data_IF_187197638539
#
_entry.id   IF_187197638539
#
_cell.length_a   1.000
_cell.length_b   1.000
_cell.length_c   1.000
_cell.angle_alpha   90.00
_cell.angle_beta   90.00
_cell.angle_gamma   90.00
#
_symmetry.space_group_name_H-M   'P 1'
#
loop_
_entity.id
_entity.type
_entity.pdbx_description
1 polymer ?
#
# COMPACT_ATOMS: atom_id res chain seq x y z
N UNK A 1 -11.36 -2.76 -23.38
CA UNK A 1 -11.18 -2.76 -22.26
C UNK A 1 -11.46 -4.29 -21.37
N UNK A 2 -10.21 -5.10 -21.17
CA UNK A 2 -10.28 -6.17 -20.59
C UNK A 2 -10.25 -6.21 -18.96
N UNK A 3 -11.29 -6.91 -18.34
CA UNK A 3 -11.20 -6.76 -17.15
C UNK A 3 -10.25 -8.29 -17.08
N UNK A 4 -9.52 -8.34 -16.00
CA UNK A 4 -8.89 -9.53 -15.86
C UNK A 4 -8.74 -9.86 -14.37
N UNK A 5 -9.77 -10.95 -14.20
CA UNK A 5 -9.86 -11.81 -12.93
C UNK A 5 -10.15 -12.75 -12.98
N UNK A 6 -9.71 -13.81 -11.96
CA UNK A 6 -9.30 -15.35 -11.64
C UNK A 6 -10.44 -15.83 -10.85
N UNK A 7 -11.57 -14.89 -10.08
CA UNK A 7 -12.77 -15.55 -9.75
C UNK A 7 -13.60 -16.84 -10.09
N UNK A 8 -13.45 -17.92 -9.70
CA UNK A 8 -13.85 -19.36 -10.45
C UNK A 8 -14.70 -19.93 -8.91
N UNK A 9 -15.57 -20.80 -9.19
CA UNK A 9 -16.17 -22.18 -8.98
C UNK A 9 -14.85 -23.27 -8.33
N UNK A 10 -14.21 -22.72 -7.63
CA UNK A 10 -13.24 -23.21 -7.06
C UNK A 10 -12.49 -23.29 -5.41
N UNK A 11 -12.05 -23.99 -4.77
CA UNK A 11 -11.49 -23.60 -3.30
C UNK A 11 -11.32 -22.48 -2.41
N UNK A 12 -10.86 -21.58 -3.16
CA UNK A 12 -11.66 -20.02 -3.04
C UNK A 12 -13.08 -19.53 -2.99
N UNK A 13 -13.20 -20.24 -3.96
CA UNK A 13 -14.67 -19.09 -4.73
C UNK A 13 -14.45 -17.79 -4.26
N UNK A 14 -15.61 -17.11 -4.20
CA UNK A 14 -15.43 -15.92 -3.75
C UNK A 14 -14.92 -15.19 -2.51
N UNK A 15 -14.64 -15.84 -1.55
CA UNK A 15 -14.00 -15.50 -0.20
C UNK A 15 -12.97 -14.64 -0.13
N UNK A 16 -13.14 -13.67 0.99
CA UNK A 16 -12.04 -13.07 1.45
C UNK A 16 -11.10 -13.74 2.44
N UNK A 17 -10.42 -12.92 2.79
CA UNK A 17 -9.57 -13.91 3.61
C UNK A 17 -9.76 -14.58 5.23
N UNK A 18 -10.82 -14.01 6.11
CA UNK A 18 -11.53 -14.12 7.20
C UNK A 18 -12.42 -15.22 6.23
N UNK A 19 -13.37 -14.83 5.61
CA UNK A 19 -14.10 -16.19 5.04
C UNK A 19 -13.11 -17.52 4.55
N UNK A 20 -12.06 -17.34 3.91
CA UNK A 20 -11.66 -18.53 3.49
C UNK A 20 -10.75 -18.73 5.20
N UNK A 21 -10.26 -17.94 5.57
CA UNK A 21 -9.70 -18.90 7.11
C UNK A 21 -10.81 -19.70 7.95
N UNK A 22 -12.56 -19.10 8.21
CA UNK A 22 -13.34 -19.89 8.91
C UNK A 22 -13.45 -21.09 7.44
N UNK A 23 -13.32 -21.12 6.68
CA UNK A 23 -14.00 -22.18 6.13
C UNK A 23 -12.14 -23.46 5.86
N UNK A 24 -11.49 -23.17 5.95
CA UNK A 24 -9.96 -24.11 6.68
C UNK A 24 -10.54 -24.46 7.76
N UNK A 25 -10.92 -23.45 8.73
CA UNK A 25 -10.74 -24.11 9.85
C UNK A 25 -11.93 -24.81 10.56
N UNK A 26 -13.23 -24.87 9.54
CA UNK A 26 -13.99 -25.71 9.76
C UNK A 26 -13.70 -26.93 8.96
N UNK A 27 -12.72 -26.84 8.06
CA UNK A 27 -12.48 -28.07 7.59
C UNK A 27 -12.91 -28.40 5.92
N UNK A 28 -13.69 -27.23 5.66
CA UNK A 28 -14.60 -27.34 4.03
C UNK A 28 -13.96 -27.62 3.21
N UNK A 29 -12.52 -26.58 3.25
CA UNK A 29 -11.32 -26.80 2.13
C UNK A 29 -10.34 -27.05 3.15
N UNK A 30 -9.31 -27.65 2.26
CA UNK A 30 -7.75 -28.00 2.99
C UNK A 30 -6.87 -27.19 2.61
N UNK A 31 -6.18 -26.92 3.22
CA UNK A 31 -4.65 -25.63 2.64
C UNK A 31 -4.22 -26.35 1.38
N UNK A 32 -4.19 -27.11 1.06
CA UNK A 32 -3.54 -28.13 -0.07
C UNK A 32 -4.49 -27.40 -1.28
N UNK A 33 -5.12 -27.66 -1.50
CA UNK A 33 -6.55 -27.28 -2.30
C UNK A 33 -7.00 -25.36 -2.29
N UNK A 34 -6.61 -25.02 -1.39
CA UNK A 34 -6.72 -23.71 -1.53
C UNK A 34 -5.37 -23.09 -1.90
N UNK A 35 -4.15 -23.42 -1.91
CA UNK A 35 -2.81 -23.21 -2.34
C UNK A 35 -2.70 -23.45 -3.75
N UNK A 36 -3.38 -24.80 -4.56
CA UNK A 36 -3.23 -25.14 -5.57
C UNK A 36 -4.25 -23.96 -6.25
N UNK A 37 -5.47 -24.13 -5.84
CA UNK A 37 -6.23 -22.96 -6.59
C UNK A 37 -5.58 -21.81 -6.77
N UNK A 38 -5.06 -20.96 -5.68
CA UNK A 38 -4.53 -19.67 -5.34
C UNK A 38 -3.56 -19.75 -6.79
N UNK A 39 -2.39 -20.64 -6.46
CA UNK A 39 -1.69 -21.04 -8.10
C UNK A 39 -2.31 -20.71 -9.51
N UNK A 40 -3.14 -21.78 -9.15
CA UNK A 40 -3.69 -21.76 -10.45
C UNK A 40 -4.24 -20.46 -11.34
N UNK A 41 -5.02 -19.89 -10.38
CA UNK A 41 -5.31 -17.91 -10.28
C UNK A 41 -4.25 -17.23 -10.58
N UNK A 42 -3.30 -17.41 -10.05
CA UNK A 42 -2.20 -16.66 -9.95
C UNK A 42 -1.40 -17.18 -11.47
N UNK A 43 -1.17 -17.86 -11.97
CA UNK A 43 -0.54 -18.36 -13.33
C UNK A 43 -1.84 -17.80 -14.90
N UNK A 44 -2.94 -17.81 -14.40
CA UNK A 44 -4.18 -17.10 -15.35
C UNK A 44 -3.66 -15.16 -15.48
N UNK A 45 -3.53 -14.65 -14.34
CA UNK A 45 -3.82 -13.39 -14.25
C UNK A 45 -2.16 -12.66 -14.20
N UNK A 46 -1.56 -13.07 -13.41
CA UNK A 46 -0.16 -12.87 -13.43
C UNK A 46 0.18 -12.30 -14.81
N UNK A 47 0.21 -12.81 -15.56
CA UNK A 47 0.74 -12.52 -17.02
C UNK A 47 0.18 -11.04 -17.46
N UNK A 48 -1.02 -11.08 -17.82
CA UNK A 48 -1.38 -10.29 -18.15
C UNK A 48 -1.69 -8.86 -17.44
N UNK A 49 -1.36 -8.91 -16.44
CA UNK A 49 -1.08 -7.53 -15.20
C UNK A 49 0.57 -7.53 -14.98
N UNK A 50 1.24 -8.07 -15.41
CA UNK A 50 2.42 -8.31 -15.19
C UNK A 50 2.74 -8.03 -13.68
N UNK A 51 2.18 -9.01 -12.45
CA UNK A 51 2.35 -8.82 -11.19
C UNK A 51 3.26 -9.62 -10.86
N UNK A 52 3.59 -10.49 -10.93
CA UNK A 52 4.96 -11.33 -9.97
C UNK A 52 6.21 -10.97 -10.63
N UNK A 53 7.21 -10.87 -9.32
CA UNK A 53 8.67 -10.17 -8.76
C UNK A 53 9.22 -12.16 -9.23
N UNK A 54 8.85 -12.74 -8.32
CA UNK A 54 9.33 -14.26 -7.90
C UNK A 54 7.94 -15.33 -7.81
N UNK A 55 7.96 -16.32 -8.09
CA UNK A 55 7.39 -17.45 -7.85
C UNK A 55 8.26 -18.65 -6.81
N UNK A 56 7.13 -18.92 -5.83
CA UNK A 56 7.63 -19.76 -4.69
C UNK A 56 7.08 -21.27 -4.57
N UNK A 57 6.21 -21.43 -5.63
CA UNK A 57 4.83 -22.81 -5.69
C UNK A 57 5.32 -23.75 -4.82
N UNK A 58 6.40 -24.34 -5.00
CA UNK A 58 6.76 -25.26 -4.37
C UNK A 58 7.16 -24.98 -2.98
N UNK A 59 7.58 -24.28 -2.76
CA UNK A 59 7.37 -23.90 -1.37
C UNK A 59 6.38 -23.51 -0.38
N UNK A 60 4.98 -23.36 -1.01
CA UNK A 60 4.16 -22.50 -0.70
C UNK A 60 3.19 -24.04 -0.43
N UNK A 61 3.26 -25.22 -1.37
CA UNK A 61 2.83 -26.70 -1.32
C UNK A 61 3.45 -27.10 0.00
N UNK A 62 4.72 -27.19 0.40
CA UNK A 62 5.38 -27.65 1.35
C UNK A 62 4.71 -27.04 2.51
N UNK A 63 4.58 -25.41 2.48
CA UNK A 63 4.36 -25.10 4.03
C UNK A 63 2.32 -24.77 3.82
N UNK A 64 2.12 -25.87 3.26
CA UNK A 64 0.13 -26.05 3.30
C UNK A 64 0.53 -27.22 4.07
N UNK A 65 1.20 -28.72 3.77
CA UNK A 65 0.92 -29.27 4.18
C UNK A 65 1.34 -29.45 5.74
N UNK A 66 1.85 -27.92 6.63
CA UNK A 66 2.53 -28.17 7.88
C UNK A 66 1.75 -27.04 8.41
N UNK A 67 0.48 -26.56 7.71
CA UNK A 67 -0.64 -24.90 7.65
C UNK A 67 -1.20 -25.80 9.64
N UNK A 68 -0.98 -24.84 9.88
CA UNK A 68 -1.75 -25.47 11.45
C UNK A 68 -1.83 -23.76 12.49
N UNK A 69 -2.65 -24.28 13.47
CA UNK A 69 -2.15 -23.03 14.95
C UNK A 69 -2.20 -21.79 14.52
N UNK A 70 -2.47 -20.95 13.68
CA UNK A 70 -2.74 -19.54 13.74
C UNK A 70 -4.05 -19.26 12.94
N UNK A 71 -4.07 -18.42 12.92
CA UNK A 71 -6.15 -17.35 12.46
C UNK A 71 -6.16 -17.95 10.91
N UNK A 72 -4.79 -17.45 10.25
CA UNK A 72 -4.75 -17.39 8.52
C UNK A 72 -4.13 -18.81 8.03
N UNK A 73 -4.04 -19.61 8.76
CA UNK A 73 -3.29 -20.83 8.46
C UNK A 73 -3.78 -21.42 7.28
N UNK A 74 -2.59 -21.88 6.44
CA UNK A 74 -3.25 -21.84 4.69
C UNK A 74 -3.88 -20.68 4.29
N UNK A 75 -3.77 -19.59 4.47
CA UNK A 75 -4.26 -18.23 3.92
C UNK A 75 -3.47 -18.14 2.62
N UNK A 76 -3.50 -18.23 0.98
CA UNK A 76 -2.51 -17.59 0.20
C UNK A 76 -2.57 -16.11 0.60
N UNK A 77 -0.83 -15.87 0.36
CA UNK A 77 -0.30 -14.47 -0.24
C UNK A 77 0.63 -14.08 -0.85
N UNK A 78 1.09 -12.76 -0.74
CA UNK A 78 2.05 -12.39 -1.63
C UNK A 78 3.22 -11.32 -0.75
N UNK A 79 4.29 -11.91 -0.86
CA UNK A 79 5.38 -10.89 -0.21
C UNK A 79 5.92 -9.58 -1.18
N UNK A 80 5.38 -8.43 -0.91
CA UNK A 80 6.48 -7.50 -1.89
C UNK A 80 7.65 -7.53 -1.94
N UNK A 81 8.46 -7.36 -3.10
CA UNK A 81 9.75 -7.77 -3.17
C UNK A 81 10.64 -6.50 -3.23
N UNK A 82 10.50 -5.86 -2.14
CA UNK A 82 11.57 -5.33 -1.02
C UNK A 82 11.14 -5.68 0.85
N UNK A 83 10.95 -6.83 0.63
CA UNK A 83 10.54 -7.55 2.56
C UNK A 83 11.99 -8.62 2.08
N UNK A 84 12.72 -9.10 2.66
CA UNK A 84 13.25 -9.83 2.73
C UNK A 84 12.35 -11.46 3.40
N UNK A 85 13.06 -12.51 2.58
CA UNK A 85 11.89 -13.67 2.72
C UNK A 85 12.69 -14.60 2.62
N UNK A 86 13.32 -15.56 3.75
CA UNK A 86 14.26 -16.81 3.91
C UNK A 86 13.64 -17.83 2.81
N UNK A 87 15.40 -17.86 1.75
CA UNK A 87 15.09 -18.76 0.52
C UNK A 87 14.62 -18.09 -0.54
N UNK A 88 14.12 -16.90 -0.57
CA UNK A 88 13.48 -15.80 -2.05
C UNK A 88 14.41 -14.96 -2.21
N UNK A 89 14.65 -14.62 -3.14
CA UNK A 89 15.68 -13.01 -3.43
C UNK A 89 14.69 -12.05 -3.60
N UNK A 90 15.62 -10.91 -3.38
CA UNK A 90 14.80 -9.56 -3.13
C UNK A 90 15.63 -8.79 -4.12
N UNK A 91 15.02 -8.35 -5.16
CA UNK A 91 15.76 -7.44 -5.97
C UNK A 91 14.89 -6.09 -6.10
N UNK A 92 14.37 -5.37 -4.96
CA UNK A 92 13.49 -4.03 -4.74
C UNK A 92 12.87 -3.57 -6.05
N UNK A 93 12.32 -4.63 -7.11
CA UNK A 93 11.75 -3.69 -8.42
C UNK A 93 12.90 -3.42 -9.29
N UNK A 94 14.41 -3.44 -9.21
CA UNK A 94 15.34 -2.95 -10.73
C UNK A 94 15.88 -4.21 -10.39
N UNK A 95 16.72 -3.79 -11.71
CA UNK A 95 18.10 -4.74 -12.20
C UNK A 95 19.18 -4.91 -11.80
N UNK A 96 19.19 -3.95 -10.80
CA UNK A 96 20.69 -3.30 -10.65
C UNK A 96 21.54 -4.58 -9.98
N UNK A 97 21.10 -5.62 -9.20
CA UNK A 97 21.88 -6.40 -8.88
C UNK A 97 21.81 -7.68 -9.26
N UNK A 98 22.31 -8.95 -9.64
CA UNK A 98 22.17 -10.17 -9.72
C UNK A 98 21.60 -10.99 -8.06
N UNK A 99 19.99 -11.39 -8.46
CA UNK A 99 19.75 -11.60 -7.35
C UNK A 99 20.46 -12.66 -6.48
N UNK A 100 20.32 -12.84 -5.15
CA UNK A 100 20.19 -14.14 -4.12
C UNK A 100 19.18 -14.24 -3.43
N UNK A 101 19.11 -15.92 -3.07
CA UNK A 101 18.26 -16.14 -1.81
C UNK A 101 18.26 -15.47 -0.87
N UNK A 102 17.62 -14.50 -0.37
CA UNK A 102 17.74 -14.26 1.36
C UNK A 102 17.91 -15.48 2.70
N UNK A 103 19.19 -15.19 3.68
CA UNK A 103 19.38 -16.11 4.25
C UNK A 103 18.51 -16.36 5.73
N UNK A 104 17.54 -15.14 5.73
CA UNK A 104 16.70 -15.72 6.29
C UNK A 104 15.37 -14.33 6.49
N UNK A 105 14.19 -14.52 7.16
CA UNK A 105 12.95 -13.42 7.03
C UNK A 105 13.84 -12.13 7.46
N UNK A 106 12.99 -10.98 6.72
CA UNK A 106 13.15 -9.73 7.51
C UNK A 106 12.38 -9.68 8.55
N UNK A 107 12.58 -9.17 9.54
CA UNK A 107 11.73 -8.82 10.81
C UNK A 107 9.66 -8.63 11.03
N UNK A 108 9.51 -8.19 9.59
CA UNK A 108 8.02 -7.91 9.31
C UNK A 108 7.93 -9.56 8.68
N UNK A 109 8.52 -10.09 7.99
CA UNK A 109 8.13 -11.03 7.18
C UNK A 109 8.13 -12.15 8.12
N UNK A 110 8.82 -12.52 8.99
CA UNK A 110 8.48 -13.13 10.17
C UNK A 110 7.40 -13.20 10.95
N UNK A 111 6.60 -11.42 11.22
CA UNK A 111 5.81 -11.85 12.01
C UNK A 111 4.42 -11.61 10.71
N UNK A 112 4.69 -11.54 9.63
CA UNK A 112 3.52 -11.51 8.50
C UNK A 112 3.53 -13.11 8.24
N UNK A 113 4.27 -13.72 8.13
CA UNK A 113 4.17 -15.45 7.48
C UNK A 113 3.86 -15.98 9.22
N UNK A 114 4.62 -15.51 10.37
CA UNK A 114 3.65 -16.13 11.66
C UNK A 114 2.28 -15.87 12.22
N UNK A 115 1.31 -15.05 10.92
CA UNK A 115 0.08 -15.04 11.08
C UNK A 115 -0.22 -16.43 10.95
N UNK A 116 0.11 -17.38 9.71
CA UNK A 116 -0.36 -18.26 9.01
C UNK A 116 -0.72 -18.36 7.53
N UNK A 117 -0.30 -17.13 7.09
CA UNK A 117 -0.46 -17.30 5.79
C UNK A 117 1.33 -17.84 5.15
N UNK A 118 0.58 -18.49 3.73
CA UNK A 118 1.39 -18.97 3.04
C UNK A 118 1.99 -18.33 1.87
N UNK A 119 2.84 -18.23 1.46
CA UNK A 119 3.61 -16.89 0.29
C UNK A 119 4.01 -17.81 -0.78
N UNK A 120 2.75 -17.37 -1.73
CA UNK A 120 3.10 -18.30 -3.13
C UNK A 120 4.16 -17.37 -3.87
N UNK A 121 4.76 -16.69 -3.55
CA UNK A 121 6.23 -16.10 -4.00
C UNK A 121 6.19 -14.38 -3.61
N UNK A 122 6.85 -13.50 -4.40
CA UNK A 122 6.96 -11.86 -4.47
C UNK A 122 6.39 -11.43 -5.78
N UNK A 123 5.63 -10.17 -4.98
CA UNK A 123 5.01 -9.24 -6.07
C UNK A 123 6.06 -8.04 -6.82
N UNK A 124 5.81 -7.65 -8.07
CA UNK A 124 6.27 -6.37 -8.14
C UNK A 124 5.92 -5.52 -7.91
N UNK A 125 7.10 -4.55 -7.49
CA UNK A 125 6.92 -3.22 -7.40
C UNK A 125 7.68 -2.26 -8.25
N UNK A 126 7.52 -0.58 -8.05
CA UNK A 126 8.19 0.21 -8.80
C UNK A 126 9.65 -0.32 -8.08
N UNK A 127 10.71 -0.02 -8.97
CA UNK A 127 12.32 0.83 -8.59
C UNK A 127 12.20 1.24 -6.94
N UNK A 128 12.91 0.29 -6.21
CA UNK A 128 13.08 1.10 -4.67
C UNK A 128 11.74 1.68 -3.66
N UNK A 129 10.62 1.46 -4.66
CA UNK A 129 9.41 1.97 -4.51
C UNK A 129 9.22 3.98 -4.07
N UNK A 130 10.52 4.24 -5.42
CA UNK A 130 9.87 6.04 -5.24
C UNK A 130 8.76 6.36 -6.21
N UNK A 131 8.39 5.77 -7.28
CA UNK A 131 7.39 5.68 -7.91
C UNK A 131 6.34 5.22 -7.35
N UNK A 132 5.08 6.07 -8.05
CA UNK A 132 3.68 5.70 -8.28
C UNK A 132 2.71 4.87 -8.95
N UNK A 133 3.56 4.52 -10.16
CA UNK A 133 3.58 3.63 -11.21
C UNK A 133 4.71 2.31 -11.06
N UNK A 134 4.51 0.97 -11.55
CA UNK A 134 5.42 -0.08 -11.55
C UNK A 134 5.28 -0.18 -13.12
N UNK A 135 6.29 0.63 -13.41
CA UNK A 135 6.62 0.93 -15.27
C UNK A 135 8.25 0.60 -15.58
N UNK A 136 8.64 -0.61 -15.51
CA UNK A 136 9.80 -1.53 -14.88
C UNK A 136 10.51 -1.68 -16.65
N UNK A 137 11.40 -1.03 -16.96
CA UNK A 137 11.93 -0.38 -18.37
C UNK A 137 12.08 -1.64 -19.07
N UNK A 138 12.64 -2.58 -18.58
CA UNK A 138 12.67 -3.92 -19.18
C UNK A 138 11.50 -5.10 -19.47
N UNK A 139 10.78 -5.16 -17.58
CA UNK A 139 9.50 -5.70 -17.66
C UNK A 139 8.31 -5.68 -18.02
N UNK A 140 8.26 -4.32 -18.80
CA UNK A 140 6.70 -3.48 -18.73
C UNK A 140 5.96 -3.34 -17.45
N UNK A 141 4.96 -2.14 -17.78
CA UNK A 141 3.66 -2.11 -16.50
C UNK A 141 3.47 -3.24 -15.85
N UNK A 142 2.98 -3.05 -14.39
CA UNK A 142 2.48 -3.61 -13.61
C UNK A 142 0.93 -2.88 -13.91
N UNK A 143 -0.47 -3.54 -14.22
CA UNK A 143 -1.65 -3.19 -14.73
C UNK A 143 -2.47 -3.76 -13.92
N UNK A 144 -3.26 -2.60 -13.67
CA UNK A 144 -4.49 -3.00 -13.07
C UNK A 144 -5.60 -3.76 -13.75
N UNK A 145 -6.22 -4.45 -12.62
CA UNK A 145 -7.21 -5.75 -13.61
C UNK A 145 -8.45 -5.20 -14.11
N UNK A 146 -8.85 -3.65 -13.58
CA UNK A 146 -10.16 -3.25 -14.32
C UNK A 146 -10.07 -2.63 -15.48
N UNK A 147 -8.83 -2.50 -15.96
CA UNK A 147 -8.84 -1.84 -17.28
C UNK A 147 -6.92 -2.29 -17.32
N UNK A 148 -6.27 -2.56 -17.94
CA UNK A 148 -5.19 -3.38 -18.76
C UNK A 148 -4.51 -1.99 -19.06
N UNK A 149 -4.82 -1.10 -19.79
CA UNK A 149 -4.54 0.42 -20.62
C UNK A 149 -3.93 1.22 -19.01
N UNK A 150 -4.20 0.80 -18.10
CA UNK A 150 -4.25 1.86 -16.85
C UNK A 150 -3.20 1.03 -16.01
N UNK A 151 -2.37 1.65 -15.26
CA UNK A 151 -1.66 1.78 -14.29
C UNK A 151 -1.87 0.73 -12.81
N UNK A 152 -1.54 -0.03 -12.39
CA UNK A 152 -2.07 -0.48 -11.29
C UNK A 152 -2.08 0.12 -9.78
N UNK A 153 -1.12 1.17 -9.95
CA UNK A 153 -0.56 2.35 -8.66
C UNK A 153 0.04 1.33 -8.23
N UNK A 154 1.27 2.68 -7.38
CA UNK A 154 2.52 1.71 -6.80
C UNK A 154 2.75 2.27 -5.28
N UNK A 155 3.73 1.74 -4.81
CA UNK A 155 5.09 0.87 -4.98
C UNK A 155 4.00 -0.29 -4.98
N UNK A 156 3.16 -0.71 -4.07
CA UNK A 156 3.02 -2.53 -3.97
C UNK A 156 2.15 -2.76 -5.18
N UNK A 157 2.45 -2.55 -6.70
CA UNK A 157 1.69 -2.60 -7.76
C UNK A 157 0.79 -4.24 -7.73
N UNK A 158 2.15 -5.22 -7.59
CA UNK A 158 1.86 -6.62 -8.26
C UNK A 158 0.78 -7.03 -7.10
N UNK A 159 1.22 -6.84 -5.87
CA UNK A 159 0.31 -7.15 -4.36
C UNK A 159 -1.17 -6.62 -4.56
N UNK A 160 -1.32 -5.38 -5.21
CA UNK A 160 -2.95 -5.29 -4.85
C UNK A 160 -3.35 -5.56 -6.13
N UNK A 161 -2.71 -5.64 -7.44
CA UNK A 161 -3.16 -5.77 -8.51
C UNK A 161 -3.68 -7.67 -8.67
N UNK A 162 -2.73 -8.35 -7.78
CA UNK A 162 -3.29 -9.64 -7.68
C UNK A 162 -4.17 -9.85 -6.58
N UNK A 163 -4.25 -9.68 -5.84
CA UNK A 163 -5.35 -9.28 -4.49
C UNK A 163 -7.13 -8.73 -5.40
N UNK A 164 -6.82 -7.74 -6.01
CA UNK A 164 -7.90 -7.46 -7.20
C UNK A 164 -8.22 -8.33 -7.79
N UNK A 165 -7.67 -8.88 -8.45
CA UNK A 165 -7.90 -9.86 -9.74
C UNK A 165 -8.36 -11.54 -8.81
N UNK A 166 -8.67 -11.11 -7.70
CA UNK A 166 -8.96 -12.26 -7.06
C UNK A 166 -8.20 -13.50 -6.95
N UNK A 167 -6.62 -13.64 -7.07
CA UNK A 167 -5.71 -14.76 -7.54
C UNK A 167 -5.37 -15.17 -5.62
N UNK A 168 -5.25 -14.14 -4.98
CA UNK A 168 -5.20 -14.34 -3.50
C UNK A 168 -5.85 -13.24 -2.67
N UNK A 169 -6.73 -13.50 -1.28
CA UNK A 169 -7.30 -13.02 -0.77
C UNK A 169 -6.70 -11.34 -0.25
N UNK A 170 -5.04 -11.79 0.41
CA UNK A 170 -4.64 -10.71 0.86
C UNK A 170 -3.26 -10.72 0.55
N UNK A 171 -2.71 -9.41 0.44
CA UNK A 171 -1.12 -9.41 0.33
C UNK A 171 -0.31 -8.41 1.06
N UNK A 172 0.67 -8.53 1.14
CA UNK A 172 1.81 -7.90 2.16
C UNK A 172 1.79 -6.05 0.99
N UNK A 173 1.75 -5.47 1.20
CA UNK A 173 2.19 -3.89 1.32
C UNK A 173 2.63 -2.98 1.99
N UNK A 174 3.78 -1.92 1.53
CA UNK A 174 4.33 -0.97 2.53
C UNK A 174 4.39 0.36 1.89
N UNK A 175 4.48 1.30 2.88
CA UNK A 175 4.01 3.07 2.57
C UNK A 175 4.97 3.66 3.10
N UNK A 176 5.79 4.33 2.47
CA UNK A 176 6.82 5.42 2.14
C UNK A 176 6.07 6.93 1.62
N UNK A 177 5.07 6.93 1.01
CA UNK A 177 4.34 8.26 0.43
C UNK A 177 3.21 8.05 0.18
N UNK A 178 2.05 6.74 0.13
CA UNK A 178 1.25 6.67 -0.37
C UNK A 178 1.24 4.86 -0.80
N UNK A 179 2.48 4.10 -0.76
CA UNK A 179 2.75 2.94 -1.84
C UNK A 179 1.79 1.50 -1.04
N UNK A 180 1.01 1.72 0.44
CA UNK A 180 -0.40 0.89 -0.10
C UNK A 180 -1.53 1.04 -0.37
N UNK A 181 -2.02 2.84 0.20
CA UNK A 181 -2.73 3.66 -0.22
C UNK A 181 -3.17 4.16 -1.92
N UNK A 182 -2.21 3.74 -2.45
CA UNK A 182 -2.34 4.53 -3.90
C UNK A 182 -2.72 3.27 -4.58
N UNK A 183 -2.40 2.17 -4.49
CA UNK A 183 -2.30 0.99 -5.34
C UNK A 183 -3.69 0.16 -4.63
N UNK A 184 -4.28 0.72 -3.06
CA UNK A 184 -5.54 0.17 -2.90
C UNK A 184 -6.29 1.02 -3.90
N UNK A 185 -6.53 2.52 -4.03
CA UNK A 185 -7.86 3.04 -4.29
C UNK A 185 -7.73 2.82 -5.79
N UNK A 186 -6.54 2.77 -6.81
CA UNK A 186 -6.61 2.41 -8.02
C UNK A 186 -6.79 0.99 -8.20
N UNK A 187 -7.09 0.15 -7.81
CA UNK A 187 -7.68 -1.31 -8.12
C UNK A 187 -8.94 -1.70 -6.92
N UNK A 188 -9.28 -0.48 -6.26
CA UNK A 188 -10.56 -1.08 -5.55
C UNK A 188 -10.36 -1.65 -4.52
N UNK A 189 -9.48 -1.71 -3.56
CA UNK A 189 -9.17 -2.35 -2.72
C UNK A 189 -8.99 -1.46 -1.06
N UNK A 190 -8.89 -2.43 0.18
CA UNK A 190 -9.03 -1.58 1.27
C UNK A 190 -7.66 -1.54 1.33
N UNK A 191 -6.88 -0.24 2.00
CA UNK A 191 -5.43 0.02 2.50
C UNK A 191 -4.99 0.54 3.75
N UNK A 192 -5.22 0.39 4.42
CA UNK A 192 -4.71 0.99 5.66
C UNK A 192 -2.94 0.97 5.84
N UNK A 193 -2.65 2.09 5.99
CA UNK A 193 -1.49 2.32 6.26
C UNK A 193 -1.12 2.82 7.93
N UNK A 194 -0.59 2.07 8.86
CA UNK A 194 -0.73 2.12 10.40
C UNK A 194 0.02 3.12 10.81
N UNK A 195 -0.07 3.90 11.97
CA UNK A 195 0.65 4.19 12.92
C UNK A 195 2.34 4.03 12.79
N UNK A 196 3.27 4.73 12.77
CA UNK A 196 4.64 4.70 12.94
C UNK A 196 4.99 3.46 14.28
N UNK A 197 5.64 2.28 13.68
CA UNK A 197 5.50 1.62 14.39
C UNK A 197 4.72 0.29 15.17
N UNK A 198 3.72 0.70 14.63
CA UNK A 198 2.38 -0.41 14.55
C UNK A 198 2.85 -1.89 14.68
N UNK A 199 3.62 -1.95 13.44
CA UNK A 199 4.09 -3.70 13.20
C UNK A 199 5.45 -3.72 13.34
N UNK A 200 5.95 -4.88 13.27
CA UNK A 200 7.39 -5.43 13.34
C UNK A 200 7.87 -4.70 12.10
N UNK A 201 8.93 -4.08 12.21
CA UNK A 201 9.71 -3.36 10.88
C UNK A 201 11.36 -3.66 11.10
N UNK A 202 12.27 -4.08 9.70
CA UNK A 202 13.23 -3.90 9.07
C UNK A 202 14.35 -3.10 9.63
N UNK A 203 14.94 -3.74 10.05
CA UNK A 203 16.47 -3.09 10.39
C UNK A 203 16.81 -1.59 9.51
N UNK A 204 16.79 -1.92 8.41
CA UNK A 204 17.42 -0.63 7.35
C UNK A 204 15.88 0.30 7.49
N UNK A 205 14.57 0.30 7.84
CA UNK A 205 13.38 1.14 8.24
C UNK A 205 13.84 2.20 9.41
N UNK A 206 13.83 0.89 10.34
CA UNK A 206 13.99 1.47 11.93
C UNK A 206 15.20 2.57 11.75
N UNK A 207 16.38 2.46 11.21
CA UNK A 207 17.42 3.44 11.56
C UNK A 207 17.30 5.07 10.42
N UNK A 208 16.22 4.62 9.93
CA UNK A 208 15.67 6.43 8.83
C UNK A 208 15.85 7.68 9.57
N UNK A 209 16.37 8.49 9.23
CA UNK A 209 16.48 10.08 9.75
C UNK A 209 14.97 10.31 10.48
N UNK A 210 14.15 10.10 9.44
CA UNK A 210 12.38 10.22 9.68
C UNK A 210 11.67 8.90 9.10
N UNK A 211 11.40 8.16 9.80
CA UNK A 211 10.82 6.61 9.88
C UNK A 211 9.80 6.74 9.01
N UNK A 212 9.36 7.34 7.34
CA UNK A 212 8.39 7.42 6.94
C UNK A 212 8.00 6.04 6.16
N UNK A 213 8.47 4.86 6.22
CA UNK A 213 7.97 3.80 5.54
C UNK A 213 6.91 2.93 6.83
N UNK A 214 6.13 2.52 6.54
CA UNK A 214 5.31 1.30 7.31
C UNK A 214 4.61 0.24 6.49
N UNK A 215 4.72 -0.51 7.21
CA UNK A 215 4.16 -2.26 6.63
C UNK A 215 3.00 -2.02 6.86
N UNK A 216 2.29 -3.30 5.87
CA UNK A 216 0.94 -3.61 6.02
C UNK A 216 0.20 -4.64 4.75
N UNK A 217 -0.91 -4.28 4.53
CA UNK A 217 -1.75 -5.01 3.57
C UNK A 217 -2.47 -4.53 2.73
N UNK A 218 -3.23 -4.95 1.75
CA UNK A 218 -3.78 -4.33 0.90
C UNK A 218 -4.67 -5.80 0.85
N UNK A 219 -6.14 -5.30 0.46
CA UNK A 219 -7.28 -6.57 0.93
C UNK A 219 -8.68 -6.00 0.77
N UNK A 220 -9.79 -6.80 0.08
CA UNK A 220 -10.79 -6.79 -0.26
C UNK A 220 -12.02 -6.45 0.09
N UNK A 221 -12.05 -6.43 1.67
CA UNK A 221 -12.88 -6.31 2.76
C UNK A 221 -12.20 -5.44 3.96
N UNK A 222 -13.26 -4.76 4.58
CA UNK A 222 -12.59 -4.34 5.86
C UNK A 222 -12.02 -5.48 7.09
N UNK A 223 -13.18 -6.35 6.98
CA UNK A 223 -12.53 -7.34 7.67
C UNK A 223 -11.33 -8.19 7.61
N UNK A 224 -10.90 -8.12 6.56
CA UNK A 224 -9.46 -8.97 6.59
C UNK A 224 -8.44 -7.59 7.10
N UNK A 225 -9.08 -6.37 6.72
CA UNK A 225 -7.95 -5.58 7.21
C UNK A 225 -8.04 -5.78 9.01
N UNK A 226 -8.94 -5.52 9.45
CA UNK A 226 -9.10 -5.75 11.12
C UNK A 226 -8.35 -7.20 11.35
N UNK A 227 -8.87 -8.12 11.13
CA UNK A 227 -8.34 -9.66 11.57
C UNK A 227 -6.68 -9.62 11.39
N UNK A 228 -6.49 -9.14 10.16
CA UNK A 228 -4.71 -9.10 9.92
C UNK A 228 -4.13 -8.09 11.18
N UNK A 229 -4.32 -6.93 11.17
CA UNK A 229 -3.93 -6.24 12.49
C UNK A 229 -4.06 -6.39 13.66
N UNK A 230 -5.17 -7.70 14.05
CA UNK A 230 -5.37 -8.40 15.31
C UNK A 230 -4.66 -9.46 15.68
N UNK A 231 -4.09 -10.69 14.60
CA UNK A 231 -2.71 -11.62 14.57
C UNK A 231 -1.65 -11.04 14.66
N UNK A 232 -1.19 -9.60 13.84
CA UNK A 232 0.06 -9.63 13.86
C UNK A 232 0.37 -8.99 15.11
N UNK A 233 -0.63 -7.87 15.99
CA UNK A 233 -0.64 -7.22 17.19
C UNK A 233 -0.37 -8.23 18.47
N UNK A 234 -0.52 -9.73 17.98
CA UNK A 234 -0.56 -10.89 18.98
C UNK A 234 1.11 -11.49 18.96
N UNK A 235 1.89 -11.56 17.58
CA UNK A 235 2.95 -11.54 17.47
C UNK A 235 4.01 -10.43 17.65
N UNK A 236 3.24 -8.90 17.54
CA UNK A 236 4.34 -7.86 17.64
C UNK A 236 3.45 -6.79 18.29
N UNK A 237 3.29 -6.40 19.40
CA UNK A 237 2.67 -5.73 20.00
C UNK A 237 3.24 -4.48 20.84
N UNK A 238 2.95 -3.29 19.98
CA UNK A 238 3.62 -2.00 20.13
C UNK A 238 3.00 -1.60 21.40
N UNK A 239 3.98 -1.27 22.52
CA UNK A 239 3.18 -1.27 23.88
C UNK A 239 3.49 0.20 24.00
N UNK A 240 4.06 1.28 23.25
CA UNK A 240 3.53 2.80 23.14
C UNK A 240 2.08 3.07 22.77
N UNK A 241 1.42 2.11 21.80
CA UNK A 241 0.14 2.29 20.91
C UNK A 241 -0.89 1.74 22.20
N UNK A 242 -2.15 2.19 21.84
CA UNK A 242 -3.13 1.56 22.08
C UNK A 242 -3.63 0.38 21.06
N UNK A 243 -4.23 -0.85 21.89
CA UNK A 243 -4.33 -1.58 20.83
C UNK A 243 -5.39 -1.42 20.14
N UNK A 244 -5.05 -2.01 18.75
CA UNK A 244 -6.28 -1.78 17.43
C UNK A 244 -7.25 -3.12 18.56
N UNK A 245 -7.03 -4.27 19.12
CA UNK A 245 -7.92 -5.67 19.27
C UNK A 245 -8.81 -6.17 17.75
N UNK A 246 -9.83 -6.77 18.39
CA UNK A 246 -10.93 -7.85 17.70
C UNK A 246 -11.79 -7.00 17.30
N UNK A 247 -11.53 -6.07 16.34
CA UNK A 247 -12.99 -4.93 15.68
C UNK A 247 -13.38 -5.69 14.53
N UNK A 248 -14.80 -5.63 15.11
CA UNK A 248 -16.13 -6.48 14.15
C UNK A 248 -17.20 -6.03 13.75
N UNK A 249 -17.24 -4.57 14.09
CA UNK A 249 -18.59 -3.92 14.44
C UNK A 249 -17.95 -2.33 13.67
N UNK A 250 -19.20 -1.51 13.18
CA UNK A 250 -19.20 -0.06 12.86
C UNK A 250 -18.99 0.55 14.36
N UNK A 251 -18.46 1.69 13.83
CA UNK A 251 -18.16 2.66 15.03
C UNK A 251 -19.57 3.52 14.51
N UNK A 252 -20.18 3.63 16.17
CA UNK A 252 -21.21 4.02 17.17
C UNK A 252 -21.47 5.81 17.42
N UNK A 253 -20.28 6.23 17.59
CA UNK A 253 -20.39 7.32 17.35
C UNK A 253 -20.16 8.21 16.55
N UNK A 254 -20.90 9.59 16.05
CA UNK A 254 -20.72 10.65 15.21
C UNK A 254 -19.22 11.14 15.30
N UNK A 255 -18.82 11.40 14.48
CA UNK A 255 -17.26 12.02 14.20
C UNK A 255 -17.30 13.36 13.58
N UNK A 256 -16.31 14.53 14.11
CA UNK A 256 -16.06 15.65 13.23
C UNK A 256 -14.79 15.35 12.23
N UNK A 257 -15.53 15.58 10.76
CA UNK A 257 -14.27 15.49 9.49
C UNK A 257 -14.17 16.46 8.71
N UNK A 258 -12.97 16.60 9.05
CA UNK A 258 -12.28 17.78 7.85
C UNK A 258 -11.79 17.46 6.83
N UNK A 259 -13.09 17.56 5.82
CA UNK A 259 -12.92 17.40 4.10
C UNK A 259 -12.04 18.52 3.68
N UNK A 260 -11.08 17.51 2.83
CA UNK A 260 -9.88 18.74 1.98
C UNK A 260 -9.45 17.92 0.82
N UNK A 261 -9.79 18.94 -0.16
CA UNK A 261 -9.53 18.51 -1.82
C UNK A 261 -8.45 19.16 -2.77
N UNK A 262 -8.14 20.76 -1.83
CA UNK A 262 -6.67 21.23 -2.47
C UNK A 262 -5.41 20.57 -2.16
N UNK A 263 -5.27 19.74 -1.37
CA UNK A 263 -4.06 18.60 -1.59
C UNK A 263 -2.59 19.65 -0.83
N UNK A 264 -1.47 18.88 -0.74
CA UNK A 264 -0.48 19.40 -0.57
C UNK A 264 0.05 20.94 -1.38
N UNK A 265 0.69 20.52 -2.62
CA UNK A 265 0.71 21.22 -3.78
C UNK A 265 0.11 21.67 -4.51
N UNK A 266 -0.68 20.81 -5.12
CA UNK A 266 -2.18 20.81 -6.21
C UNK A 266 -3.21 20.00 -5.31
N UNK A 267 -4.32 20.40 -5.90
CA UNK A 267 -5.84 20.00 -5.86
C UNK A 267 -6.32 18.74 -6.59
N UNK A 268 -7.34 18.23 -5.67
CA UNK A 268 -8.14 17.40 -6.82
C UNK A 268 -8.50 17.89 -8.13
N UNK A 269 -8.74 16.89 -9.29
CA UNK A 269 -9.06 17.31 -10.51
C UNK A 269 -10.99 17.70 -10.19
N UNK A 270 -11.73 18.47 -11.27
CA UNK A 270 -13.44 18.83 -10.72
C UNK A 270 -13.88 17.04 -10.46
N UNK A 271 -13.51 16.28 -11.50
CA UNK A 271 -14.04 14.59 -11.05
C UNK A 271 -13.76 14.15 -9.65
N UNK A 272 -12.74 14.44 -9.08
CA UNK A 272 -12.37 13.24 -7.98
C UNK A 272 -12.87 14.45 -6.59
N UNK A 273 -12.93 15.83 -7.27
CA UNK A 273 -13.57 16.75 -6.09
C UNK A 273 -14.88 16.16 -5.92
N UNK A 274 -15.51 15.92 -7.06
CA UNK A 274 -17.36 15.82 -6.76
C UNK A 274 -17.57 14.29 -6.50
N UNK A 275 -16.01 13.57 -6.44
CA UNK A 275 -16.72 12.23 -6.05
C UNK A 275 -16.18 12.01 -4.56
N UNK A 276 -15.31 12.85 -3.82
CA UNK A 276 -15.09 13.11 -2.48
C UNK A 276 -16.22 13.72 -2.03
N UNK A 277 -16.62 14.94 -2.36
CA UNK A 277 -17.69 16.20 -1.76
C UNK A 277 -19.12 14.67 -1.74
N UNK A 278 -18.87 13.60 -2.45
CA UNK A 278 -20.35 12.95 -2.50
C UNK A 278 -20.20 11.95 -1.36
N UNK A 279 -18.67 11.43 -1.32
CA UNK A 279 -18.52 10.77 -0.09
C UNK A 279 -18.78 11.46 0.97
N UNK A 280 -18.63 12.80 1.02
CA UNK A 280 -19.14 14.15 2.32
C UNK A 280 -20.34 13.57 2.52
N UNK A 281 -21.16 13.75 1.58
CA UNK A 281 -22.73 13.92 1.99
C UNK A 281 -23.02 12.56 2.31
N UNK A 282 -22.43 11.31 2.09
CA UNK A 282 -22.85 10.56 2.26
C UNK A 282 -22.32 10.03 4.25
N UNK A 283 -21.14 10.92 4.62
CA UNK A 283 -21.04 10.59 6.19
C UNK A 283 -21.97 11.75 6.74
N UNK A 284 -22.22 12.83 5.99
CA UNK A 284 -23.22 13.61 6.30
C UNK A 284 -24.72 12.55 6.97
N UNK A 285 -25.15 12.54 5.83
CA UNK A 285 -26.23 11.25 5.81
C UNK A 285 -26.24 10.15 6.91
N UNK A 286 -24.94 9.73 7.25
CA UNK A 286 -24.50 8.32 8.36
C UNK A 286 -24.30 9.22 9.84
N UNK A 287 -24.56 10.74 9.75
CA UNK A 287 -24.93 11.34 11.17
C UNK A 287 -23.76 12.10 11.51
N UNK A 288 -22.49 12.09 10.58
CA UNK A 288 -21.29 12.53 11.04
C UNK A 288 -21.24 14.05 10.81
N UNK A 289 -20.44 15.00 11.08
CA UNK A 289 -20.33 16.97 10.76
C UNK A 289 -19.55 17.06 9.87
N UNK A 290 -19.37 17.02 8.65
CA UNK A 290 -18.08 17.09 7.93
C UNK A 290 -18.22 18.61 7.81
N UNK A 291 -16.49 19.27 7.82
CA UNK A 291 -16.72 20.62 7.95
C UNK A 291 -15.48 20.61 6.98
N UNK A 292 -15.33 21.54 5.83
CA UNK A 292 -14.10 21.84 5.00
C UNK A 292 -13.21 22.37 5.81
N UNK A 293 -11.85 21.98 5.64
CA UNK A 293 -10.22 22.24 6.13
C UNK A 293 -9.37 22.64 4.87
N UNK A 294 -8.67 23.57 5.22
CA UNK A 294 -7.15 23.34 4.18
C UNK A 294 -6.22 21.92 5.06
N UNK A 295 -4.82 22.00 4.49
CA UNK A 295 -3.83 21.18 4.84
C UNK A 295 -3.36 21.70 5.51
N UNK A 296 -2.90 20.80 7.03
CA UNK A 296 -2.10 21.32 8.11
C UNK A 296 -0.55 21.59 7.88
N UNK A 297 -0.03 22.05 7.00
CA UNK A 297 1.17 22.06 5.81
C UNK A 297 1.50 23.35 5.57
N UNK A 298 2.79 23.60 5.87
CA UNK A 298 3.21 24.57 5.45
C UNK A 298 3.77 24.74 3.70
N UNK A 299 3.91 25.98 3.34
CA UNK A 299 4.01 25.80 1.84
C UNK A 299 5.53 25.05 1.41
N UNK A 300 6.65 24.94 2.72
CA UNK A 300 7.75 24.31 2.12
C UNK A 300 7.64 22.89 2.23
N UNK A 301 6.27 22.45 2.59
CA UNK A 301 6.14 20.54 2.74
C UNK A 301 6.66 20.18 1.65
N UNK A 302 5.84 20.08 0.17
CA UNK A 302 6.47 19.30 -0.59
C UNK A 302 7.29 19.69 -1.43
N UNK A 303 8.39 20.39 -0.96
CA UNK A 303 9.76 20.41 -1.52
C UNK A 303 10.55 19.78 -0.10
N UNK A 304 10.74 19.95 0.74
CA UNK A 304 11.12 19.23 2.17
C UNK A 304 10.74 17.68 2.13
N UNK A 305 9.56 17.50 1.75
CA UNK A 305 9.49 16.10 1.12
C UNK A 305 10.03 15.47 -0.06
N UNK A 306 9.92 15.80 -0.90
CA UNK A 306 10.75 15.55 -2.41
C UNK A 306 12.35 15.47 -1.58
N UNK A 307 12.60 16.59 -1.11
CA UNK A 307 14.52 16.95 -0.57
C UNK A 307 14.56 15.61 -0.23
N UNK A 308 13.69 15.09 0.88
CA UNK A 308 14.22 13.67 2.33
C UNK A 308 13.86 12.67 1.06
N UNK A 309 12.74 12.50 0.15
CA UNK A 309 12.15 11.41 -0.61
C UNK A 309 13.99 11.14 -1.51
N UNK A 310 14.65 11.94 -1.97
CA UNK A 310 15.18 12.27 -3.15
C UNK A 310 16.95 11.61 -2.14
N UNK A 311 16.87 12.19 -1.01
CA UNK A 311 18.24 12.06 0.27
C UNK A 311 18.03 9.82 0.20
N UNK A 312 16.89 9.79 0.19
CA UNK A 312 16.56 8.14 0.26
C UNK A 312 16.80 7.49 -0.99
N UNK A 313 16.46 7.77 -2.11
CA UNK A 313 17.22 7.54 -3.28
C UNK A 313 18.76 7.56 -3.56
N UNK A 314 19.47 8.77 -3.19
CA UNK A 314 20.87 9.35 -2.89
C UNK A 314 21.29 7.81 -1.81
N UNK A 315 20.70 7.51 -1.06
CA UNK A 315 21.05 6.54 -0.06
C UNK A 315 21.39 5.17 -1.02
N UNK A 316 20.02 4.83 -1.33
CA UNK A 316 20.13 3.31 -1.95
C UNK A 316 21.57 3.00 -3.28
N UNK A 317 21.87 4.67 -4.04
CA UNK A 317 23.04 4.54 -4.94
C UNK A 317 24.21 4.65 -4.05
N UNK A 318 24.24 5.17 -2.72
CA UNK A 318 26.06 5.30 -1.98
C UNK A 318 26.34 3.58 -1.20
N UNK A 319 25.10 2.86 -0.84
CA UNK A 319 24.81 1.67 -0.19
C UNK A 319 25.02 0.51 -1.10
N UNK A 320 24.70 0.33 -2.60
CA UNK A 320 24.35 -0.32 -3.23
C UNK A 320 25.21 -1.31 -3.54
N UNK A 321 26.53 -0.80 -3.71
CA UNK A 321 27.78 -1.64 -3.69
C UNK A 321 28.00 -2.31 -2.51
N UNK A 322 28.30 -1.69 -1.72
CA UNK A 322 28.54 -2.13 -0.30
C UNK A 322 27.45 -3.30 0.27
N UNK A 323 26.50 -3.03 -0.26
CA UNK A 323 25.38 -4.43 -0.23
C UNK A 323 25.09 -5.51 -0.95
N UNK A 324 25.44 -5.47 -2.56
CA UNK A 324 25.51 -6.38 -3.27
C UNK A 324 26.44 -6.88 -4.06
N UNK A 325 27.67 -6.34 -3.77
CA UNK A 325 28.82 -6.52 -3.96
C UNK A 325 29.43 -6.20 -5.46
N UNK A 326 30.18 -7.00 -6.04
CA UNK A 326 30.52 -6.93 -7.80
C UNK A 326 29.67 -6.94 -8.20
N UNK A 327 28.18 -7.65 -8.06
CA UNK A 327 27.41 -7.27 -9.54
C UNK A 327 26.27 -6.23 -9.34
N UNK A 328 26.58 -5.12 -8.45
CA UNK A 328 25.59 -4.03 -8.52
C UNK A 328 26.64 -2.98 -9.54
N UNK A 329 25.20 -2.82 -10.14
CA UNK A 329 25.74 -1.63 -11.60
C UNK A 329 24.69 -0.10 -11.30
N UNK A 330 25.30 0.68 -11.13
CA UNK A 330 24.51 2.20 -10.87
C UNK A 330 23.87 2.64 -12.42
N UNK A 331 24.23 1.99 -13.39
CA UNK A 331 23.22 2.42 -14.77
C UNK A 331 22.49 1.51 -14.69
N UNK A 332 22.21 0.61 -14.45
CA UNK A 332 20.68 -0.08 -14.35
C UNK A 332 19.74 0.58 -13.68
N UNK A 333 19.67 1.50 -12.92
CA UNK A 333 18.74 2.40 -12.45
C UNK A 333 17.88 3.21 -13.27
N UNK A 334 16.73 3.39 -12.95
CA UNK A 334 16.03 3.86 -13.71
C UNK A 334 16.57 5.77 -13.63
N UNK A 335 15.86 6.54 -14.73
CA UNK A 335 15.77 8.18 -14.94
C UNK A 335 15.46 8.78 -13.57
N UNK A 336 13.95 8.18 -12.75
CA UNK A 336 13.45 8.69 -12.10
C UNK A 336 14.73 8.62 -10.78
N UNK A 337 15.23 7.59 -9.99
CA UNK A 337 16.08 7.27 -9.21
C UNK A 337 17.33 8.00 -9.34
N UNK A 338 17.47 8.34 -10.36
CA UNK A 338 18.88 8.34 -10.91
C UNK A 338 18.77 9.92 -10.61
N UNK A 339 17.90 10.80 -11.35
CA UNK A 339 17.47 11.56 -11.06
C UNK A 339 17.07 12.22 -9.38
N UNK A 340 16.28 11.55 -9.03
CA UNK A 340 16.46 11.71 -7.39
C UNK A 340 17.33 11.72 -6.57
N UNK A 341 18.64 11.30 -7.22
CA UNK A 341 19.87 11.06 -6.16
C UNK A 341 20.97 12.76 -6.69
N UNK A 342 20.70 12.68 -7.96
CA UNK A 342 21.10 13.91 -8.53
C UNK A 342 20.82 15.68 -7.33
N UNK A 343 19.33 15.54 -7.62
CA UNK A 343 18.56 16.54 -7.21
C UNK A 343 18.96 16.93 -5.57
N UNK A 344 19.04 15.13 -5.30
CA UNK A 344 19.35 15.09 -3.19
C UNK A 344 21.16 15.63 -3.45
N UNK A 345 21.84 15.33 -4.11
CA UNK A 345 23.23 15.92 -4.26
C UNK A 345 23.10 17.26 -4.13
N UNK A 346 22.56 18.16 -5.43
CA UNK A 346 22.62 19.35 -5.50
C UNK A 346 22.45 20.14 -4.01
N UNK A 347 21.63 19.86 -3.02
CA UNK A 347 20.70 20.50 -2.23
C UNK A 347 20.95 19.81 -1.02
N UNK A 348 21.88 19.24 -1.01
CA UNK A 348 22.62 18.76 0.83
C UNK A 348 22.23 19.67 1.70
N UNK A 349 22.86 20.72 1.20
CA UNK A 349 23.16 21.91 2.55
C UNK A 349 21.67 22.18 2.80
N UNK A 350 20.42 21.67 2.35
CA UNK A 350 19.19 22.20 3.26
C UNK A 350 18.74 21.00 3.51
N UNK A 351 19.32 19.78 3.76
CA UNK A 351 18.70 18.70 3.81
C UNK A 351 18.37 18.81 5.77
N UNK A 352 19.34 19.26 6.34
CA UNK A 352 19.13 19.32 8.06
C UNK A 352 17.59 20.30 8.20
N UNK A 353 17.28 21.31 7.61
CA UNK A 353 16.32 22.25 7.78
C UNK A 353 15.41 21.65 7.33
N UNK A 354 15.52 20.64 6.21
CA UNK A 354 14.30 20.10 5.60
C UNK A 354 13.88 19.05 6.41
N UNK A 355 14.80 18.43 6.94
CA UNK A 355 13.88 17.17 8.09
C UNK A 355 13.48 18.13 9.60
N UNK A 356 14.21 19.16 10.17
CA UNK A 356 14.12 19.95 10.87
C UNK A 356 12.27 20.36 10.81
N UNK A 357 11.87 21.21 9.62
CA UNK A 357 10.50 21.27 9.73
C UNK A 357 9.66 19.93 9.05
N UNK A 358 10.11 18.99 8.39
CA UNK A 358 9.22 18.00 8.37
C UNK A 358 9.30 16.82 9.99
N UNK A 359 9.97 17.10 10.69
CA UNK A 359 9.75 16.14 12.30
C UNK A 359 8.40 17.34 12.76
N UNK A 360 8.63 18.79 12.68
CA UNK A 360 7.41 19.78 12.93
C UNK A 360 6.34 19.71 12.74
N UNK A 361 5.77 19.18 11.63
CA UNK A 361 5.16 19.20 11.03
C UNK A 361 3.93 17.80 11.84
N UNK A 362 4.87 17.20 12.49
CA UNK A 362 4.12 16.22 13.28
C UNK A 362 3.56 16.81 14.88
N UNK A 363 3.94 18.09 14.81
CA UNK A 363 3.26 18.67 16.31
C UNK A 363 2.27 19.40 15.67
N UNK A 364 2.28 20.02 14.25
CA UNK A 364 0.82 20.59 13.77
C UNK A 364 -0.04 20.00 13.50
N UNK A 365 0.09 18.78 13.30
CA UNK A 365 -0.47 16.99 13.07
C UNK A 365 -1.42 16.99 14.75
N UNK A 366 -0.73 17.32 15.80
CA UNK A 366 -1.76 17.20 16.89
C UNK A 366 -2.57 18.15 17.04
N UNK A 367 -2.65 19.63 16.82
CA UNK A 367 -3.43 20.83 16.97
C UNK A 367 -4.56 20.31 15.73
N UNK A 368 -4.44 19.93 14.57
CA UNK A 368 -5.09 19.82 13.15
C UNK A 368 -6.40 18.21 14.47
N UNK A 369 -5.88 17.44 15.15
CA UNK A 369 -6.52 16.04 15.03
C UNK A 369 -7.16 16.36 16.41
N UNK A 370 -6.86 17.70 17.26
CA UNK A 370 -7.59 18.28 18.45
C UNK A 370 -8.98 19.07 18.11
N UNK A 371 -8.97 18.96 17.02
CA UNK A 371 -9.78 19.96 16.14
C UNK A 371 -11.19 19.19 15.56
N UNK A 372 -10.64 17.70 14.96
CA UNK A 372 -10.97 17.47 13.52
C UNK A 372 -10.91 15.66 14.48
N UNK A 373 -11.73 14.29 13.99
CA UNK A 373 -11.40 13.27 14.92
C UNK A 373 -10.41 12.47 13.40
N UNK A 374 -10.90 12.51 12.12
CA UNK A 374 -10.58 12.10 11.29
C UNK A 374 -10.18 12.88 9.83
N UNK A 375 -9.65 13.23 9.18
CA UNK A 375 -9.47 13.79 8.09
C UNK A 375 -10.52 12.99 6.65
N UNK A 376 -11.33 13.94 5.84
CA UNK A 376 -11.45 13.16 4.72
C UNK A 376 -10.65 13.66 3.18
N UNK A 377 -9.69 12.71 2.76
CA UNK A 377 -9.54 13.35 1.37
C UNK A 377 -9.53 12.35 0.38
N UNK A 378 -9.77 13.01 -0.85
CA UNK A 378 -9.37 11.89 -2.22
C UNK A 378 -8.01 11.03 -1.70
N UNK A 379 -7.71 9.83 -2.83
CA UNK A 379 -6.64 9.29 -2.16
C UNK A 379 -5.29 9.75 -3.36
N UNK A 380 -6.28 10.15 -3.98
CA UNK A 380 -4.89 10.37 -5.25
C UNK A 380 -6.01 11.44 -6.18
N UNK A 381 -5.01 12.57 -6.84
CA UNK A 381 -5.80 13.97 -7.47
C UNK A 381 -6.57 13.89 -8.65
N UNK A 382 -6.06 12.62 -9.14
CA UNK A 382 -6.86 12.48 -10.46
C UNK A 382 -7.53 11.29 -10.71
N UNK A 383 -8.10 9.93 -11.49
CA UNK A 383 -8.65 9.15 -12.12
C UNK A 383 -7.14 8.00 -12.67
N UNK A 384 -6.92 7.17 -12.19
CA UNK A 384 -5.89 6.24 -12.24
C UNK A 384 -5.13 6.74 -14.15
N UNK A 385 -3.99 6.99 -13.94
CA UNK A 385 -3.65 6.99 -15.60
C UNK A 385 -3.38 6.35 -16.02
N UNK A 386 -3.29 6.19 -17.68
CA UNK A 386 -3.05 5.13 -18.61
C UNK A 386 -1.35 4.57 -18.48
N UNK A 387 -0.93 3.57 -18.62
CA UNK A 387 0.57 2.96 -18.66
C UNK A 387 1.02 3.69 -19.72
N UNK A 388 2.46 4.65 -19.37
CA UNK A 388 2.98 5.35 -19.87
C UNK A 388 3.27 6.52 -19.54
N UNK A 389 2.12 7.25 -18.63
CA UNK A 389 1.95 8.27 -18.04
C UNK A 389 3.36 8.78 -17.32
N UNK A 390 3.72 7.99 -16.17
CA UNK A 390 4.63 7.72 -15.51
C UNK A 390 5.95 6.94 -15.57
N UNK A 391 6.28 6.53 -16.92
CA UNK A 391 7.22 5.67 -17.44
C UNK A 391 8.39 6.21 -17.11
N UNK A 392 8.97 5.60 -16.56
CA UNK A 392 10.74 5.78 -16.03
C UNK A 392 11.58 6.16 -16.78
N UNK A 393 11.61 5.92 -18.00
CA UNK A 393 12.69 5.92 -19.34
C UNK A 393 12.51 7.67 -19.82
N UNK A 394 10.89 8.43 -19.43
CA UNK A 394 11.17 9.79 -19.44
C UNK A 394 12.32 10.92 -18.07
N UNK A 395 12.45 12.09 -19.09
CA UNK A 395 13.17 12.64 -18.20
C UNK A 395 12.92 12.78 -16.82
N UNK A 396 13.97 12.95 -15.64
CA UNK A 396 13.62 12.99 -13.88
C UNK A 396 12.67 14.08 -14.12
N UNK A 397 12.68 15.13 -15.36
CA UNK A 397 12.01 16.73 -14.36
C UNK A 397 10.13 16.56 -14.82
N UNK A 398 10.19 15.60 -16.00
CA UNK A 398 8.70 14.98 -16.64
C UNK A 398 7.71 14.06 -15.58
N UNK A 399 8.79 12.81 -15.04
CA UNK A 399 8.42 12.48 -14.70
C UNK A 399 7.98 13.14 -12.99
N UNK A 400 8.47 13.39 -12.22
CA UNK A 400 8.85 14.01 -10.97
C UNK A 400 7.54 15.31 -11.02
N UNK A 401 7.07 15.75 -12.11
CA UNK A 401 6.09 17.12 -12.42
C UNK A 401 5.02 16.20 -12.29
N UNK A 402 4.41 14.83 -13.32
CA UNK A 402 3.14 13.93 -13.22
C UNK A 402 3.02 13.05 -12.00
N UNK A 403 4.15 12.75 -11.06
CA UNK A 403 4.07 12.08 -9.87
C UNK A 403 3.39 13.33 -8.77
N UNK A 404 4.39 14.41 -8.77
CA UNK A 404 3.55 15.48 -7.81
C UNK A 404 1.97 15.93 -8.36
N UNK A 405 2.13 15.91 -9.39
CA UNK A 405 0.94 16.64 -9.66
C UNK A 405 -0.64 15.42 -9.54
N UNK A 406 -0.27 13.81 -9.88
CA UNK A 406 -1.52 12.91 -8.83
C UNK A 406 -1.24 12.83 -8.04
N UNK A 407 0.00 12.47 -7.12
CA UNK A 407 0.12 12.01 -5.66
C UNK A 407 0.39 13.13 -4.27
N UNK A 408 -0.73 14.25 -4.65
CA UNK A 408 -0.54 15.52 -3.57
C UNK A 408 -1.52 15.17 -2.43
N UNK A 409 -1.82 13.73 -1.77
CA UNK A 409 -2.66 13.76 -0.47
C UNK A 409 -1.74 13.01 0.03
N UNK A 410 -1.31 11.89 0.22
CA UNK A 410 -0.80 10.53 0.83
C UNK A 410 0.29 10.84 1.31
N UNK A 411 1.64 11.61 1.07
CA UNK A 411 2.58 12.50 1.97
C UNK A 411 2.38 12.75 3.46
N UNK A 412 1.52 13.01 3.60
CA UNK A 412 1.33 13.85 5.32
C UNK A 412 1.48 12.67 6.26
N UNK A 413 0.38 11.55 6.10
CA UNK A 413 0.58 11.07 7.33
C UNK A 413 2.18 9.78 7.16
N UNK A 414 2.73 9.75 5.77
CA UNK A 414 4.17 9.10 6.32
C UNK A 414 5.21 10.38 7.25
N UNK A 415 4.87 11.53 7.02
CA UNK A 415 5.77 12.69 7.75
C UNK A 415 5.27 12.32 9.28
N UNK A 416 4.37 12.94 9.22
CA UNK A 416 3.38 12.35 11.20
C UNK A 416 3.82 11.65 11.70
N UNK A 417 3.44 10.05 11.09
CA UNK A 417 3.47 8.30 11.10
C UNK A 417 2.25 8.25 11.66
N UNK A 418 1.21 9.29 11.53
CA UNK A 418 -0.37 9.23 11.43
C UNK A 418 -1.35 8.12 10.80
N UNK A 419 -1.45 7.10 11.36
CA UNK A 419 -2.83 6.40 10.16
C UNK A 419 -3.48 6.65 9.42
N UNK A 420 -3.39 6.39 8.39
CA UNK A 420 -4.71 6.19 6.94
C UNK A 420 -5.06 5.18 6.22
N UNK A 421 -6.41 5.18 5.89
CA UNK A 421 -6.95 4.08 5.17
C UNK A 421 -7.24 4.78 4.38
N UNK A 422 -7.10 3.67 2.81
CA UNK A 422 -7.69 4.31 2.40
C UNK A 422 -9.02 3.28 1.55
N UNK A 423 -10.42 3.76 1.07
CA UNK A 423 -11.47 2.74 0.95
C UNK A 423 -12.17 3.10 -0.47
N UNK A 424 -12.51 1.85 -1.29
CA UNK A 424 -13.19 2.47 -2.91
C UNK A 424 -13.94 2.75 -2.75
N UNK A 425 -14.77 3.94 -2.04
CA UNK A 425 -15.83 4.05 -2.34
C UNK A 425 -16.41 5.20 -3.33
N UNK A 426 -15.59 5.22 -4.45
CA UNK A 426 -16.07 5.93 -5.94
C UNK A 426 -15.63 5.17 -6.69
N UNK A 427 -16.51 5.18 -8.24
CA UNK A 427 -16.08 4.90 -9.16
C UNK A 427 -16.05 5.84 -10.46
N UNK A 428 -14.67 6.25 -11.33
CA UNK A 428 -15.10 7.25 -12.28
C UNK A 428 -16.06 6.97 -13.39
N UNK A 429 -16.15 7.95 -14.20
CA UNK A 429 -17.05 8.06 -15.14
C UNK A 429 -16.42 7.04 -16.36
N UNK A 430 -15.24 6.82 -16.17
CA UNK A 430 -14.20 5.54 -17.23
C UNK A 430 -14.66 4.51 -16.44
N UNK A 431 -15.41 4.35 -15.27
CA UNK A 431 -15.24 2.64 -14.81
C UNK A 431 -14.09 2.29 -13.94
N UNK A 432 -13.13 3.31 -13.98
CA UNK A 432 -12.62 2.99 -12.63
C UNK A 432 -12.22 2.76 -11.44
N UNK A 433 -12.21 2.56 -10.65
CA UNK A 433 -12.01 2.78 -9.14
C UNK A 433 -11.10 4.02 -8.22
N UNK A 434 -12.03 5.05 -7.79
CA UNK A 434 -11.62 5.70 -7.38
C UNK A 434 -11.38 5.89 -5.48
N UNK A 435 -10.22 5.77 -4.82
CA UNK A 435 -10.15 5.63 -3.73
C UNK A 435 -10.60 6.84 -2.81
N UNK A 436 -10.85 7.02 -1.39
CA UNK A 436 -10.94 8.03 -0.49
C UNK A 436 -10.46 7.76 0.88
N UNK A 437 -9.53 8.32 0.92
CA UNK A 437 -8.36 8.45 2.65
C UNK A 437 -9.15 9.35 3.40
N UNK A 438 -9.21 8.26 4.58
CA UNK A 438 -9.42 8.44 5.81
C UNK A 438 -8.04 8.86 6.51
N UNK A 439 -7.53 9.85 7.05
CA UNK A 439 -6.85 9.91 8.19
C UNK A 439 -6.93 10.40 9.99
N UNK A 440 -6.00 9.72 10.90
CA UNK A 440 -6.77 9.83 11.88
C UNK A 440 -5.49 10.39 12.63
N UNK A 441 -5.64 10.43 14.34
CA UNK A 441 -4.24 10.98 14.96
C UNK A 441 -3.35 9.49 15.60
N UNK A 442 -2.01 9.86 15.51
CA UNK A 442 -1.53 8.65 15.89
C UNK A 442 -2.06 7.73 16.47
N UNK A 443 -2.15 6.35 16.80
CA UNK A 443 -2.90 5.14 17.33
C UNK A 443 -4.23 5.09 17.13
N UNK A 444 -5.03 5.75 16.48
CA UNK A 444 -6.53 6.15 16.05
C UNK A 444 -6.70 4.86 14.76
N UNK A 445 -6.00 3.77 15.29
CA UNK A 445 -6.26 2.29 13.77
C UNK A 445 -7.69 2.30 13.90
N UNK A 446 -8.22 1.67 15.19
CA UNK A 446 -9.23 1.51 15.13
C UNK A 446 -10.43 1.98 15.29
N UNK A 447 -10.54 3.54 15.06
CA UNK A 447 -11.73 4.53 14.57
C UNK A 447 -11.39 4.17 13.12
N UNK A 448 -10.58 4.48 12.25
CA UNK A 448 -10.45 4.42 10.84
C UNK A 448 -11.32 3.17 10.53
N UNK A 449 -10.90 1.67 11.22
CA UNK A 449 -11.45 0.53 11.15
C UNK A 449 -13.13 0.39 11.10
N UNK A 450 -13.42 1.32 12.32
CA UNK A 450 -14.77 0.99 12.66
C UNK A 450 -15.45 1.46 11.92
N UNK A 451 -14.75 3.32 11.51
CA UNK A 451 -15.52 3.79 10.00
C UNK A 451 -15.59 3.38 9.01
N UNK A 452 -14.45 2.63 8.52
CA UNK A 452 -14.53 1.89 7.25
C UNK A 452 -15.59 0.93 7.74
N UNK A 453 -15.83 0.13 8.51
CA UNK A 453 -17.08 -1.12 8.89
C UNK A 453 -18.66 0.02 8.35
N UNK A 454 -18.52 1.06 8.85
CA UNK A 454 -19.54 1.94 8.73
C UNK A 454 -20.07 2.33 7.18
N UNK A 455 -18.74 2.45 6.76
CA UNK A 455 -19.10 2.46 5.08
C UNK A 455 -19.32 1.75 4.16
N UNK A 456 -18.72 0.53 4.10
CA UNK A 456 -18.54 -0.75 3.82
C UNK A 456 -19.95 -1.49 4.07
N UNK A 457 -20.62 -0.96 5.18
CA UNK A 457 -22.17 -1.57 5.32
C UNK A 457 -23.08 -0.47 4.41
N UNK A 458 -22.63 0.83 4.12
CA UNK A 458 -24.02 1.80 3.86
C UNK A 458 -23.26 1.96 2.34
N UNK A 459 -21.98 1.80 1.64
CA UNK A 459 -21.87 1.72 0.21
C UNK A 459 -21.11 0.13 0.26
N UNK A 460 -21.68 -1.00 0.01
CA UNK A 460 -20.38 -1.98 -0.08
C UNK A 460 -19.66 -1.90 -1.56
N UNK A 461 -18.85 -2.26 -1.68
CA UNK A 461 -17.58 -1.96 -2.72
C UNK A 461 -17.77 -2.73 -4.16
N UNK A 462 -17.11 -2.05 -4.97
CA UNK A 462 -17.46 -2.98 -5.93
C UNK A 462 -16.94 -3.88 -6.36
N UNK A 463 -17.25 -4.75 -7.23
CA UNK A 463 -16.56 -5.71 -7.15
C UNK A 463 -16.14 -5.97 -8.55
N UNK A 464 -14.87 -6.68 -9.00
CA UNK A 464 -14.29 -6.70 -10.36
C UNK A 464 -15.17 -7.69 -11.86
N UNK A 465 -15.86 -8.58 -10.53
CA UNK A 465 -16.52 -10.06 -11.14
C UNK A 465 -18.02 -9.38 -11.14
N UNK A 466 -18.56 -8.28 -10.99
CA UNK A 466 -20.03 -8.13 -10.90
C UNK A 466 -20.46 -7.61 -12.60
#
# INVERSE_FOLDING_TARGET
MQRVHAFSDDALGDLDAVGLAEHLGAGKVSAEEVVEAAIARVEQVAGPLNAMAHKAYERARTEARSAGGSFFSGVPTLVKDNVDVGGMPTMSGTDAWQPRPAKRDGDFAAMYLGTGLVALGKSQLSEYGFSASAEHPRLGAVRTPWNTEHSAGASSSGSAALVAAGAVPIAHANDGGGSIRIPAAVNGLVGLKPTRGRLAQDKMMRDMPIRIISDGVVTRSVRDTAAFFREAERLHRALELPPIGDLTRPIKRRLHIALNTSGVSRGADAETKALTEKTASLLEDLGHTVTESEVPVGPSFADDFLLYWALLAQAMLTTGRPLHGRTWTKSNHDNLTLGLARHARRNLHRVPGAITRLKRAAAQAEVYHERFDVALTPTLASPTPKVGHLDPTQSYEVVMDKLLDWVAFTPWQNITGAPAISLPLATTASGLPQGMMFGAAPGQEALLIELAYELEQALPFARIDA
#
